data_IF_685218150744
#
_entry.id   IF_685218150744
#
_cell.length_a   1.000
_cell.length_b   1.000
_cell.length_c   1.000
_cell.angle_alpha   90.00
_cell.angle_beta   90.00
_cell.angle_gamma   90.00
#
_symmetry.space_group_name_H-M   'P 1'
#
loop_
_entity.id
_entity.type
_entity.pdbx_description
1 polymer ?
#
# COMPACT_ATOMS: atom_id res chain seq x y z
N UNK A 1 -24.59 -37.54 -11.48
CA UNK A 1 -24.82 -38.92 -11.84
C UNK A 1 -23.73 -39.73 -12.04
N UNK A 2 -22.78 -40.57 -11.49
CA UNK A 2 -21.84 -41.23 -11.67
C UNK A 2 -23.20 -42.76 -12.84
N UNK A 3 -22.97 -42.84 -14.30
CA UNK A 3 -23.45 -43.25 -15.28
C UNK A 3 -23.31 -44.88 -14.53
N UNK A 4 -24.81 -45.21 -14.27
CA UNK A 4 -25.30 -46.77 -13.72
C UNK A 4 -24.49 -47.90 -14.83
N UNK A 5 -23.38 -48.20 -15.41
CA UNK A 5 -23.46 -49.01 -16.05
C UNK A 5 -24.38 -50.37 -15.69
N UNK A 6 -25.39 -50.69 -16.73
CA UNK A 6 -25.98 -51.60 -16.75
C UNK A 6 -25.42 -53.00 -17.54
N UNK A 7 -25.26 -53.90 -16.60
CA UNK A 7 -24.20 -55.31 -17.28
C UNK A 7 -25.51 -56.49 -17.36
N UNK A 8 -25.43 -56.95 -18.49
CA UNK A 8 -26.28 -57.77 -18.76
C UNK A 8 -25.82 -59.33 -18.78
N UNK A 9 -26.33 -60.32 -17.73
CA UNK A 9 -25.68 -61.61 -17.11
C UNK A 9 -26.85 -62.45 -17.99
N UNK A 10 -25.99 -63.31 -18.66
CA UNK A 10 -27.12 -64.31 -19.12
C UNK A 10 -26.26 -65.24 -18.36
N UNK A 11 -27.34 -66.35 -18.18
CA UNK A 11 -27.16 -67.59 -17.37
C UNK A 11 -28.17 -68.12 -18.50
N UNK A 12 -27.22 -69.83 -18.39
CA UNK A 12 -27.55 -70.97 -19.38
C UNK A 12 -27.81 -72.33 -18.61
N UNK A 13 -28.55 -72.49 -18.65
CA UNK A 13 -28.40 -74.23 -17.92
C UNK A 13 -28.71 -75.06 -18.57
N UNK A 14 -28.27 -75.91 -19.26
CA UNK A 14 -28.48 -77.00 -20.28
C UNK A 14 -29.73 -77.86 -19.61
N UNK A 15 -30.52 -78.53 -20.49
CA UNK A 15 -31.44 -79.45 -20.41
C UNK A 15 -33.27 -78.35 -19.94
N UNK A 16 -33.10 -77.11 -19.67
CA UNK A 16 -34.17 -76.81 -19.97
C UNK A 16 -35.02 -76.26 -20.82
N UNK A 17 -36.31 -76.35 -21.34
CA UNK A 17 -37.07 -76.22 -22.23
C UNK A 17 -36.87 -74.37 -22.47
N UNK A 18 -36.10 -73.74 -21.72
CA UNK A 18 -35.64 -72.25 -21.85
C UNK A 18 -34.18 -72.30 -21.18
N UNK A 19 -33.15 -72.86 -22.39
CA UNK A 19 -31.64 -72.90 -21.90
C UNK A 19 -30.99 -71.30 -20.96
N UNK A 20 -31.34 -70.55 -22.11
CA UNK A 20 -31.14 -69.30 -21.61
C UNK A 20 -31.77 -67.76 -20.70
N UNK A 21 -31.61 -67.45 -19.90
CA UNK A 21 -32.50 -66.65 -19.35
C UNK A 21 -31.37 -65.24 -19.15
N UNK A 22 -31.78 -63.90 -19.06
CA UNK A 22 -30.57 -62.54 -19.20
C UNK A 22 -31.77 -61.73 -18.18
N UNK A 23 -30.77 -61.11 -17.26
CA UNK A 23 -31.11 -60.49 -16.60
C UNK A 23 -29.92 -59.16 -16.35
N UNK A 24 -30.63 -57.80 -15.86
CA UNK A 24 -29.42 -56.75 -16.27
C UNK A 24 -29.21 -56.27 -14.22
N UNK A 25 -27.79 -56.19 -14.38
CA UNK A 25 -27.54 -56.15 -13.32
C UNK A 25 -26.56 -54.78 -13.10
N UNK A 26 -27.29 -53.86 -12.13
CA UNK A 26 -26.50 -52.28 -11.98
C UNK A 26 -25.39 -52.91 -10.88
N UNK A 27 -24.49 -52.69 -11.30
CA UNK A 27 -22.80 -52.49 -10.07
C UNK A 27 -23.17 -51.15 -9.62
N UNK A 28 -23.04 -50.88 -8.43
CA UNK A 28 -22.76 -49.66 -7.78
C UNK A 28 -21.34 -49.25 -7.09
N UNK A 29 -20.47 -48.09 -7.05
CA UNK A 29 -19.34 -48.26 -6.60
C UNK A 29 -19.47 -48.70 -5.00
N UNK A 30 -18.22 -49.49 -4.90
CA UNK A 30 -18.14 -49.95 -3.14
C UNK A 30 -17.80 -48.63 -2.53
N UNK A 31 -17.92 -48.73 -0.88
CA UNK A 31 -17.74 -47.47 -0.38
C UNK A 31 -16.75 -47.10 -0.10
N UNK A 32 -16.20 -45.69 0.01
CA UNK A 32 -14.94 -44.94 0.28
C UNK A 32 -13.60 -45.33 0.60
N UNK A 33 -12.72 -45.67 0.08
CA UNK A 33 -11.44 -46.49 0.14
C UNK A 33 -10.48 -45.67 0.14
N UNK A 34 -10.21 -45.54 -1.46
CA UNK A 34 -9.37 -43.93 -1.15
C UNK A 34 -9.48 -42.53 -1.50
N UNK A 35 -8.39 -41.77 -0.91
CA UNK A 35 -8.76 -40.15 -1.95
C UNK A 35 -7.82 -40.22 -2.69
N UNK A 36 -8.04 -39.41 -4.09
CA UNK A 36 -6.96 -39.45 -4.99
C UNK A 36 -7.09 -37.89 -4.82
N UNK A 37 -6.22 -37.17 -5.02
CA UNK A 37 -5.75 -35.62 -6.00
C UNK A 37 -4.53 -35.28 -6.42
N UNK A 38 -5.30 -34.53 -7.79
CA UNK A 38 -5.09 -33.60 -8.54
C UNK A 38 -4.47 -32.83 -8.32
N UNK A 39 -3.16 -31.97 -8.90
CA UNK A 39 -2.25 -32.78 -9.50
C UNK A 39 -1.12 -34.04 -8.92
N UNK A 40 -0.85 -34.41 -9.29
CA UNK A 40 -0.36 -35.59 -8.61
C UNK A 40 1.20 -35.38 -8.27
N UNK A 41 2.13 -34.74 -8.84
CA UNK A 41 2.99 -33.80 -8.36
C UNK A 41 3.20 -33.91 -7.11
N UNK A 42 4.13 -34.22 -6.49
CA UNK A 42 4.88 -33.35 -4.96
C UNK A 42 5.25 -32.38 -4.66
N UNK A 43 5.57 -31.32 -5.38
CA UNK A 43 5.65 -30.26 -5.28
C UNK A 43 4.77 -28.88 -6.21
N UNK A 44 3.38 -28.40 -5.98
CA UNK A 44 2.88 -27.58 -6.98
C UNK A 44 3.70 -25.96 -6.65
N UNK A 45 3.95 -25.37 -7.49
CA UNK A 45 4.29 -24.03 -7.70
C UNK A 45 3.32 -22.96 -8.24
N UNK A 46 2.81 -22.24 -7.30
CA UNK A 46 2.28 -21.28 -7.76
C UNK A 46 2.11 -20.00 -7.36
N UNK A 47 2.12 -18.87 -8.19
CA UNK A 47 2.12 -17.45 -7.61
C UNK A 47 1.32 -17.13 -6.66
N UNK A 48 1.16 -16.28 -4.82
CA UNK A 48 0.39 -15.71 -4.66
C UNK A 48 -0.60 -14.52 -5.20
N UNK A 49 -1.72 -14.51 -4.92
CA UNK A 49 -3.06 -14.56 -5.59
C UNK A 49 -3.66 -15.19 -6.99
N UNK A 50 -3.07 -16.25 -6.71
CA UNK A 50 -3.30 -17.50 -7.90
C UNK A 50 -3.87 -18.32 -7.52
N UNK A 51 -5.25 -18.97 -7.59
CA UNK A 51 -5.58 -20.40 -7.68
C UNK A 51 -5.03 -21.47 -7.74
N UNK A 52 -5.13 -22.31 -7.15
CA UNK A 52 -4.22 -23.83 -7.03
C UNK A 52 -5.46 -24.77 -7.57
N UNK A 53 -6.40 -24.96 -7.49
CA UNK A 53 -7.37 -25.54 -8.30
C UNK A 53 -6.71 -27.30 -7.61
N UNK A 54 -7.08 -27.76 -6.58
CA UNK A 54 -6.88 -29.14 -6.58
C UNK A 54 -8.13 -29.89 -6.78
N UNK A 55 -8.26 -30.89 -8.11
CA UNK A 55 -9.67 -32.30 -8.09
C UNK A 55 -9.24 -32.78 -7.04
N UNK A 56 -10.03 -33.43 -6.62
CA UNK A 56 -10.34 -34.78 -5.78
C UNK A 56 -11.32 -35.53 -5.98
N UNK A 57 -10.82 -36.78 -6.10
CA UNK A 57 -11.65 -38.01 -6.47
C UNK A 57 -11.61 -38.84 -5.36
N UNK A 58 -12.79 -39.47 -5.03
CA UNK A 58 -12.81 -40.56 -4.00
C UNK A 58 -13.28 -41.79 -4.54
N UNK A 59 -12.45 -42.63 -4.22
CA UNK A 59 -12.51 -44.52 -4.99
C UNK A 59 -12.78 -45.14 -4.35
N UNK A 60 -13.74 -46.24 -4.44
CA UNK A 60 -13.93 -47.41 -3.69
C UNK A 60 -12.38 -48.24 -3.87
N UNK A 61 -12.63 -49.64 -3.19
CA UNK A 61 -11.42 -50.47 -3.32
C UNK A 61 -10.58 -51.09 -4.90
N UNK A 62 -12.37 -50.89 -5.71
CA UNK A 62 -11.85 -51.15 -7.12
C UNK A 62 -11.54 -50.04 -7.96
N UNK A 63 -11.25 -48.91 -7.53
CA UNK A 63 -10.53 -47.75 -7.91
C UNK A 63 -11.32 -47.06 -8.72
N UNK A 64 -13.19 -47.42 -8.42
CA UNK A 64 -13.99 -46.46 -9.48
C UNK A 64 -14.42 -45.51 -8.30
N UNK A 65 -14.57 -43.87 -9.22
CA UNK A 65 -14.96 -43.10 -8.24
C UNK A 65 -16.46 -43.36 -7.46
N UNK A 66 -16.50 -43.18 -6.24
CA UNK A 66 -17.74 -43.48 -5.28
C UNK A 66 -18.25 -41.87 -4.59
N UNK A 67 -19.54 -42.44 -4.70
CA UNK A 67 -20.00 -41.03 -3.87
C UNK A 67 -21.07 -41.72 -3.18
N UNK A 68 -21.42 -41.30 -2.03
CA UNK A 68 -21.99 -41.65 -0.59
C UNK A 68 -22.19 -40.28 0.13
N UNK A 69 -23.71 -40.81 0.56
CA UNK A 69 -23.99 -38.91 1.43
C UNK A 69 -23.64 -38.64 2.33
N UNK A 70 -23.29 -37.23 2.45
CA UNK A 70 -22.67 -36.64 3.55
C UNK A 70 -20.69 -36.61 3.08
N UNK A 71 -20.70 -37.10 1.90
CA UNK A 71 -19.06 -37.38 1.63
C UNK A 71 -18.93 -35.87 1.76
N UNK A 72 -18.07 -34.99 2.44
CA UNK A 72 -17.23 -34.18 2.39
C UNK A 72 -15.66 -34.24 2.19
N UNK A 73 -15.23 -33.58 1.40
CA UNK A 73 -13.52 -33.80 1.37
C UNK A 73 -13.12 -32.51 1.89
N UNK A 74 -12.81 -32.56 3.04
CA UNK A 74 -11.48 -31.10 3.74
C UNK A 74 -10.55 -30.94 3.72
N UNK A 75 -9.74 -30.01 3.20
CA UNK A 75 -8.73 -29.51 2.58
C UNK A 75 -7.80 -28.38 3.77
N UNK A 76 -6.79 -28.66 4.19
CA UNK A 76 -6.56 -27.81 5.73
C UNK A 76 -4.57 -27.55 5.19
N UNK A 77 -4.68 -26.15 4.85
CA UNK A 77 -2.82 -25.69 4.49
C UNK A 77 -2.72 -25.63 5.79
N UNK A 78 -1.26 -25.82 5.90
CA UNK A 78 -0.40 -26.13 7.32
C UNK A 78 0.90 -25.42 6.82
N UNK A 79 1.46 -24.57 8.17
CA UNK A 79 2.69 -23.92 8.09
C UNK A 79 2.69 -22.66 8.29
N UNK A 80 1.43 -21.79 8.60
CA UNK A 80 1.57 -20.59 9.05
C UNK A 80 0.04 -20.11 10.11
N UNK A 81 -0.18 -19.23 10.34
CA UNK A 81 -1.39 -18.58 11.13
C UNK A 81 -2.32 -18.57 9.99
N UNK A 82 -4.04 -18.23 10.22
CA UNK A 82 -4.78 -17.66 9.05
C UNK A 82 -5.05 -18.38 7.74
N UNK A 83 -4.72 -19.81 7.94
CA UNK A 83 -4.61 -20.50 6.33
C UNK A 83 -5.76 -20.94 5.81
N UNK A 84 -6.01 -20.60 4.27
CA UNK A 84 -7.82 -21.45 4.44
C UNK A 84 -7.76 -22.68 4.78
N UNK A 85 -9.52 -23.01 5.31
CA UNK A 85 -9.26 -24.37 5.23
C UNK A 85 -11.03 -24.09 4.19
N UNK A 86 -11.10 -25.07 3.15
CA UNK A 86 -11.98 -25.32 1.99
C UNK A 86 -12.57 -26.77 2.13
N UNK A 87 -13.99 -26.58 2.26
CA UNK A 87 -14.55 -28.31 2.54
C UNK A 87 -15.51 -28.66 1.00
N UNK A 88 -15.57 -29.35 0.16
CA UNK A 88 -15.99 -29.89 -0.88
C UNK A 88 -16.74 -30.60 -0.73
N UNK A 89 -18.41 -30.65 -1.26
CA UNK A 89 -19.35 -31.81 -1.09
C UNK A 89 -18.96 -32.70 -2.15
N UNK A 90 -18.78 -33.90 -2.33
CA UNK A 90 -18.55 -35.02 -3.35
C UNK A 90 -19.87 -36.29 -2.85
N UNK A 91 -20.61 -35.49 -2.46
CA UNK A 91 -21.79 -36.48 -1.90
C UNK A 91 -22.66 -37.09 -2.99
N UNK A 92 -22.76 -36.65 -4.26
CA UNK A 92 -23.42 -37.00 -5.80
C UNK A 92 -22.34 -37.38 -6.76
N UNK A 93 -21.24 -37.16 -6.45
CA UNK A 93 -20.03 -37.38 -7.84
C UNK A 93 -18.89 -38.10 -7.62
N UNK A 94 -18.40 -38.28 -6.07
CA UNK A 94 -17.35 -38.50 -5.88
C UNK A 94 -16.26 -37.81 -6.10
N UNK A 95 -16.36 -36.15 -6.30
CA UNK A 95 -15.54 -36.02 -7.00
C UNK A 95 -15.80 -34.37 -7.04
N UNK A 96 -14.53 -33.33 -6.62
CA UNK A 96 -14.84 -31.77 -6.61
C UNK A 96 -13.48 -30.95 -6.77
N UNK A 97 -13.92 -29.70 -7.11
CA UNK A 97 -12.75 -28.70 -6.85
C UNK A 97 -12.48 -28.08 -5.75
N UNK A 98 -11.11 -28.24 -5.26
CA UNK A 98 -10.92 -27.34 -3.73
C UNK A 98 -9.96 -26.50 -3.97
N UNK A 99 -9.61 -25.08 -3.19
CA UNK A 99 -8.92 -24.06 -3.46
C UNK A 99 -9.24 -23.05 -5.05
N UNK A 100 -10.70 -22.78 -4.90
CA UNK A 100 -10.31 -22.33 -6.49
C UNK A 100 -10.49 -20.86 -6.30
N UNK A 101 -10.35 -20.42 -4.90
CA UNK A 101 -10.10 -18.87 -4.70
C UNK A 101 -8.51 -18.64 -4.66
N UNK A 102 -8.35 -17.56 -5.24
CA UNK A 102 -6.94 -17.08 -5.23
C UNK A 102 -6.38 -16.98 -3.83
N UNK A 103 -5.35 -17.67 -3.70
CA UNK A 103 -4.29 -17.37 -2.37
C UNK A 103 -3.88 -16.02 -2.00
N UNK A 104 -4.48 -15.16 -0.96
CA UNK A 104 -3.63 -14.35 -0.27
C UNK A 104 -3.10 -14.04 0.82
N UNK A 105 -1.87 -14.39 0.41
CA UNK A 105 -0.99 -14.58 1.92
C UNK A 105 -0.27 -13.41 1.91
N UNK A 106 -0.56 -12.46 3.26
CA UNK A 106 0.39 -11.75 3.55
C UNK A 106 1.65 -11.83 3.76
N UNK A 107 2.39 -10.86 2.95
CA UNK A 107 3.74 -10.54 3.30
C UNK A 107 4.37 -11.79 3.07
N UNK A 108 4.19 -11.94 1.89
CA UNK A 108 5.25 -13.18 0.47
C UNK A 108 6.64 -12.32 -0.09
N UNK A 109 7.41 -12.14 0.58
CA UNK A 109 8.47 -11.14 0.26
C UNK A 109 9.50 -12.33 -0.85
N UNK A 110 9.75 -13.70 -0.13
CA UNK A 110 10.73 -14.72 -0.70
C UNK A 110 9.24 -16.06 -0.72
N UNK A 111 9.81 -16.89 -1.03
CA UNK A 111 9.53 -18.32 -1.55
C UNK A 111 8.78 -19.11 -0.34
N UNK A 112 7.80 -19.92 -0.23
CA UNK A 112 7.14 -20.26 0.98
C UNK A 112 6.77 -21.72 0.39
N UNK A 113 7.09 -22.98 1.02
CA UNK A 113 6.25 -23.79 1.32
C UNK A 113 5.37 -24.15 2.25
N UNK A 114 4.09 -24.63 1.85
CA UNK A 114 2.91 -24.92 2.56
C UNK A 114 2.79 -26.42 2.54
N UNK A 115 2.38 -27.03 3.51
CA UNK A 115 1.83 -28.67 3.25
C UNK A 115 0.26 -28.97 3.62
N UNK A 116 -0.37 -28.93 2.38
CA UNK A 116 -1.76 -28.78 1.98
C UNK A 116 -2.11 -30.56 2.52
N UNK A 117 -3.23 -30.40 3.36
CA UNK A 117 -3.74 -31.77 3.97
C UNK A 117 -5.37 -32.13 3.32
N UNK A 118 -5.40 -33.46 2.81
CA UNK A 118 -6.40 -33.58 2.03
C UNK A 118 -7.61 -34.53 3.35
N UNK A 119 -8.14 -34.76 3.41
CA UNK A 119 -9.24 -35.58 4.61
C UNK A 119 -10.69 -35.78 4.57
N UNK A 120 -10.85 -37.23 4.60
CA UNK A 120 -12.80 -37.22 4.69
C UNK A 120 -13.03 -37.12 6.27
N UNK A 121 -13.61 -36.05 7.27
CA UNK A 121 -13.57 -36.25 8.56
C UNK A 121 -14.62 -36.99 8.84
N UNK A 122 -15.85 -37.42 7.69
CA UNK A 122 -16.61 -38.46 8.19
C UNK A 122 -16.28 -39.87 8.11
N UNK A 123 -15.06 -40.09 7.38
CA UNK A 123 -14.44 -41.90 7.26
C UNK A 123 -13.21 -41.54 7.34
N UNK A 124 -13.19 -42.03 8.79
CA UNK A 124 -11.75 -41.66 9.07
C UNK A 124 -10.71 -43.14 8.41
N UNK A 125 -11.23 -44.16 8.40
CA UNK A 125 -10.71 -45.47 7.36
C UNK A 125 -10.10 -45.09 5.97
N UNK A 126 -10.59 -43.75 5.65
CA UNK A 126 -9.36 -43.46 4.05
C UNK A 126 -8.99 -42.49 4.43
N UNK A 127 -7.23 -42.85 4.06
CA UNK A 127 -6.46 -42.08 4.37
C UNK A 127 -5.93 -40.73 3.99
N UNK A 128 -5.55 -40.09 4.78
CA UNK A 128 -4.92 -38.47 4.05
C UNK A 128 -4.06 -38.48 3.34
N UNK A 129 -4.79 -37.48 2.34
CA UNK A 129 -3.44 -37.31 1.49
C UNK A 129 -2.97 -35.65 1.59
N UNK A 130 -1.53 -35.62 1.80
CA UNK A 130 -0.49 -34.39 1.13
C UNK A 130 -0.01 -34.25 0.38
N UNK A 131 0.27 -32.67 0.01
CA UNK A 131 0.57 -32.27 -1.40
C UNK A 131 1.75 -31.29 -0.35
N UNK A 132 2.81 -31.21 -0.93
CA UNK A 132 3.50 -29.47 -0.72
C UNK A 132 3.26 -28.47 -1.77
N UNK A 133 2.72 -27.27 -1.37
CA UNK A 133 2.66 -26.15 -1.91
C UNK A 133 3.27 -25.29 -1.72
N UNK A 134 4.54 -25.08 -3.19
CA UNK A 134 5.28 -23.97 -3.01
C UNK A 134 4.67 -22.60 -3.58
N UNK A 135 4.43 -21.19 -2.66
CA UNK A 135 3.77 -20.13 -3.30
C UNK A 135 4.82 -19.32 -3.26
N UNK A 136 4.96 -18.68 -4.40
CA UNK A 136 6.27 -17.67 -4.44
C UNK A 136 5.77 -16.37 -4.76
N UNK A 137 6.33 -14.97 -4.27
CA UNK A 137 6.09 -13.63 -4.87
C UNK A 137 5.33 -13.59 -5.97
N UNK A 138 4.51 -12.63 -6.34
CA UNK A 138 3.65 -12.39 -7.54
C UNK A 138 4.75 -11.13 -8.24
N UNK A 139 4.32 -11.45 -9.12
CA UNK A 139 4.95 -9.88 -9.99
C UNK A 139 4.05 -8.77 -9.87
N UNK A 140 2.84 -8.34 -8.81
CA UNK A 140 2.44 -7.18 -8.81
C UNK A 140 3.00 -6.51 -8.07
N UNK A 141 2.63 -5.14 -8.39
CA UNK A 141 3.33 -3.91 -8.05
C UNK A 141 2.77 -3.96 -6.15
N UNK A 142 3.59 -4.06 -5.13
CA UNK A 142 3.30 -3.71 -3.79
C UNK A 142 3.59 -2.71 -3.13
N UNK A 143 4.79 -2.16 -3.85
CA UNK A 143 5.14 -0.73 -2.79
C UNK A 143 5.95 0.22 -3.83
N UNK A 144 5.74 1.68 -3.95
CA UNK A 144 6.61 2.57 -4.69
C UNK A 144 7.04 3.58 -3.65
N UNK A 145 8.30 3.48 -4.31
CA UNK A 145 9.15 4.67 -3.00
C UNK A 145 9.67 5.54 -3.89
N UNK A 146 9.62 6.64 -3.67
CA UNK A 146 9.54 8.26 -4.06
C UNK A 146 10.91 8.89 -3.21
N UNK A 147 11.77 9.31 -3.75
CA UNK A 147 13.36 10.00 -3.55
C UNK A 147 13.57 11.31 -4.49
N UNK A 148 14.50 11.42 -3.66
CA UNK A 148 15.55 13.04 -4.34
C UNK A 148 16.59 12.49 -4.71
N UNK A 149 16.92 12.99 -6.27
CA UNK A 149 18.81 13.12 -6.22
C UNK A 149 18.99 13.95 -6.88
N UNK A 150 19.94 14.73 -6.48
CA UNK A 150 20.70 15.84 -7.11
C UNK A 150 21.19 15.42 -8.56
N UNK A 151 21.54 15.95 -9.30
CA UNK A 151 21.69 16.13 -10.38
C UNK A 151 23.13 15.93 -10.63
N UNK A 152 24.05 14.94 -10.78
CA UNK A 152 25.36 14.47 -10.74
C UNK A 152 25.66 14.39 -9.01
N UNK A 153 24.73 13.55 -8.60
CA UNK A 153 25.08 13.18 -7.20
C UNK A 153 24.75 11.82 -6.86
N UNK A 154 25.53 11.01 -7.04
CA UNK A 154 24.86 9.13 -6.15
C UNK A 154 24.11 9.12 -5.25
N UNK A 155 23.99 10.51 -4.58
CA UNK A 155 23.62 10.35 -3.00
C UNK A 155 21.89 10.76 -3.44
N UNK A 156 21.01 9.21 -2.55
CA UNK A 156 19.75 9.51 -2.79
C UNK A 156 18.95 9.60 -1.34
N UNK A 157 18.28 11.11 -1.71
CA UNK A 157 17.36 10.89 -0.33
C UNK A 157 16.06 10.31 -0.49
N UNK A 158 15.83 8.67 0.55
CA UNK A 158 14.56 8.27 0.36
C UNK A 158 13.41 8.59 1.41
N UNK A 159 12.05 9.46 0.25
CA UNK A 159 11.14 9.92 1.63
C UNK A 159 10.54 8.61 2.10
N UNK A 160 10.20 8.55 2.98
CA UNK A 160 9.88 8.27 3.87
C UNK A 160 8.31 7.85 4.07
N UNK A 161 7.29 7.22 3.89
CA UNK A 161 5.69 7.40 4.00
C UNK A 161 5.07 8.76 5.39
N UNK A 162 4.47 9.03 4.90
CA UNK A 162 3.83 10.20 6.35
C UNK A 162 5.21 11.07 6.17
N UNK A 163 6.28 11.25 5.67
CA UNK A 163 7.56 12.04 6.14
C UNK A 163 7.31 13.54 6.23
N UNK A 164 7.56 14.60 6.77
CA UNK A 164 7.36 15.95 7.36
C UNK A 164 8.56 16.87 6.77
N UNK A 165 8.90 17.40 5.98
CA UNK A 165 9.76 17.93 4.95
C UNK A 165 9.63 19.17 5.04
N UNK A 166 10.66 20.15 5.97
CA UNK A 166 10.56 21.09 6.29
C UNK A 166 11.47 22.02 4.67
N UNK A 167 10.52 22.80 3.82
CA UNK A 167 10.85 23.41 2.80
C UNK A 167 10.91 24.99 2.61
N UNK A 168 11.78 25.69 1.78
CA UNK A 168 11.66 26.95 1.76
C UNK A 168 10.16 27.01 1.47
N UNK A 169 9.43 28.35 1.61
CA UNK A 169 8.16 28.73 1.01
C UNK A 169 8.26 29.26 -0.07
N UNK A 170 7.35 28.90 -1.48
CA UNK A 170 8.03 29.76 -2.80
C UNK A 170 9.05 29.42 -3.70
N UNK A 171 9.94 28.26 -2.90
CA UNK A 171 10.76 27.36 -3.54
C UNK A 171 9.97 26.37 -4.38
N UNK A 172 10.80 25.89 -5.44
CA UNK A 172 10.13 24.70 -5.86
C UNK A 172 11.42 23.36 -5.93
N UNK A 173 10.32 22.00 -5.16
CA UNK A 173 10.93 21.21 -5.12
C UNK A 173 10.97 20.07 -6.05
N UNK A 174 12.18 20.02 -7.06
CA UNK A 174 12.50 19.00 -7.82
C UNK A 174 13.38 18.32 -7.76
N UNK A 175 13.59 17.22 -8.64
CA UNK A 175 14.69 16.41 -9.05
C UNK A 175 13.55 14.84 -8.05
N UNK A 176 12.69 14.79 -8.10
CA UNK A 176 11.73 13.76 -7.11
C UNK A 176 11.82 12.64 -8.41
N UNK A 177 11.76 11.49 -7.75
CA UNK A 177 12.12 10.11 -8.96
C UNK A 177 11.01 8.92 -7.94
N UNK A 178 10.39 8.07 -8.93
CA UNK A 178 9.80 7.22 -8.42
C UNK A 178 10.58 5.59 -8.65
N UNK A 179 10.36 4.55 -7.97
CA UNK A 179 10.84 2.84 -8.23
C UNK A 179 9.29 2.12 -7.62
N UNK A 180 9.21 1.43 -8.20
CA UNK A 180 8.26 0.53 -8.26
C UNK A 180 9.12 -1.21 -7.79
N UNK A 181 8.14 -1.65 -7.16
CA UNK A 181 8.39 -2.66 -6.76
C UNK A 181 7.21 -3.86 -7.00
N UNK A 182 7.50 -5.08 -6.68
CA UNK A 182 6.82 -6.10 -7.22
C UNK A 182 6.96 -6.56 -5.69
N UNK A 183 5.85 -7.64 -5.15
CA UNK A 183 5.32 -8.60 -4.00
C UNK A 183 6.74 -8.81 -3.28
N UNK A 184 7.64 -9.58 -4.29
CA UNK A 184 8.80 -10.13 -3.69
C UNK A 184 10.16 -9.10 -3.77
N UNK A 185 9.78 -7.69 -3.63
CA UNK A 185 10.58 -6.66 -3.25
C UNK A 185 11.90 -6.71 -4.58
N UNK A 186 11.14 -7.40 -5.89
CA UNK A 186 12.08 -6.63 -7.03
C UNK A 186 11.94 -5.66 -7.86
N UNK A 187 12.60 -5.00 -8.48
CA UNK A 187 12.56 -3.57 -9.08
C UNK A 187 11.93 -3.91 -10.20
N UNK A 188 10.64 -3.32 -10.46
CA UNK A 188 9.69 -3.33 -11.89
C UNK A 188 10.74 -2.48 -12.33
N UNK A 189 10.89 -3.17 -13.69
CA UNK A 189 10.91 -1.94 -15.32
C UNK A 189 9.43 -1.12 -15.26
N UNK A 190 10.25 0.25 -15.48
CA UNK A 190 9.16 1.13 -16.05
C UNK A 190 8.64 1.37 -17.44
N UNK A 191 7.60 0.04 -17.97
CA UNK A 191 6.88 0.54 -19.49
C UNK A 191 5.69 1.22 -19.48
N UNK A 192 5.56 2.06 -20.45
CA UNK A 192 4.70 2.59 -20.59
C UNK A 192 3.38 2.76 -19.79
N UNK A 193 2.97 1.25 -20.13
CA UNK A 193 1.33 0.22 -19.46
C UNK A 193 1.64 0.95 -18.00
N UNK A 194 2.31 0.99 -17.27
CA UNK A 194 2.97 0.80 -15.60
C UNK A 194 2.93 2.34 -15.37
N UNK A 195 3.74 3.40 -16.03
CA UNK A 195 4.15 4.08 -16.17
C UNK A 195 2.82 5.25 -16.22
N UNK A 196 1.69 4.83 -17.52
CA UNK A 196 0.73 5.62 -17.63
C UNK A 196 -0.73 5.51 -16.20
N UNK A 197 0.12 4.69 -14.97
CA UNK A 197 -0.72 4.24 -14.01
C UNK A 197 -0.82 5.37 -13.13
N UNK A 198 0.56 6.07 -12.71
CA UNK A 198 1.08 6.76 -12.06
C UNK A 198 0.18 8.32 -11.85
N UNK A 199 -0.35 8.59 -10.23
CA UNK A 199 -1.18 9.68 -10.64
C UNK A 199 -0.32 10.43 -9.04
N UNK A 200 -0.29 11.67 -9.28
CA UNK A 200 0.18 12.89 -8.63
C UNK A 200 -0.76 13.66 -7.94
N UNK A 201 -0.69 14.39 -6.97
CA UNK A 201 -2.00 15.38 -6.61
C UNK A 201 -1.80 16.73 -6.56
N UNK A 202 -0.71 17.25 -7.00
CA UNK A 202 -0.42 18.95 -7.01
C UNK A 202 0.04 18.85 -8.72
N UNK A 203 -0.03 18.37 -9.72
CA UNK A 203 -0.27 18.85 -10.49
C UNK A 203 -0.99 17.15 -11.83
N UNK A 204 -2.01 17.90 -12.89
CA UNK A 204 -2.72 17.10 -13.81
C UNK A 204 -1.93 16.91 -15.29
N UNK A 205 -0.50 17.54 -15.28
CA UNK A 205 0.34 17.25 -16.16
C UNK A 205 1.49 16.42 -15.98
N UNK A 206 1.36 15.61 -16.39
CA UNK A 206 2.63 14.38 -16.33
C UNK A 206 2.84 13.97 -17.81
N UNK A 207 4.36 14.55 -18.04
CA UNK A 207 5.13 14.30 -18.90
C UNK A 207 5.44 12.64 -19.39
N UNK A 208 5.19 12.13 -20.17
CA UNK A 208 5.39 10.57 -20.43
C UNK A 208 6.49 10.14 -20.71
N UNK A 209 7.75 11.12 -21.14
CA UNK A 209 8.73 10.81 -20.82
C UNK A 209 9.92 10.70 -19.42
N UNK A 210 9.70 11.86 -18.75
CA UNK A 210 10.17 11.63 -17.08
C UNK A 210 9.44 10.92 -17.04
N UNK A 211 8.35 10.03 -16.78
CA UNK A 211 7.87 9.02 -16.20
C UNK A 211 8.03 7.91 -16.47
N UNK A 212 8.92 7.53 -17.60
CA UNK A 212 9.46 6.48 -18.45
C UNK A 212 11.03 6.23 -17.70
N UNK A 213 11.27 7.35 -17.42
CA UNK A 213 12.23 7.33 -16.40
C UNK A 213 12.50 7.31 -15.02
N UNK A 214 11.12 7.76 -14.58
CA UNK A 214 10.75 7.45 -13.14
C UNK A 214 11.24 8.74 -12.55
N UNK A 215 10.49 9.72 -13.21
CA UNK A 215 11.11 11.00 -13.34
C UNK A 215 9.36 11.75 -12.71
N UNK A 216 9.18 12.16 -11.57
CA UNK A 216 8.43 13.13 -10.87
C UNK A 216 8.37 14.50 -11.18
N UNK A 217 6.82 15.03 -11.60
CA UNK A 217 7.09 16.57 -12.04
C UNK A 217 7.36 17.49 -10.75
N UNK A 218 8.35 18.44 -10.83
CA UNK A 218 8.56 19.51 -9.57
C UNK A 218 7.24 20.19 -9.17
N UNK A 219 7.31 20.35 -7.57
CA UNK A 219 6.70 20.61 -7.01
C UNK A 219 7.18 21.95 -6.67
N UNK A 220 5.84 23.04 -6.81
CA UNK A 220 6.09 24.43 -6.36
C UNK A 220 5.73 24.46 -4.67
N UNK A 221 6.44 24.98 -3.49
CA UNK A 221 6.13 25.17 -2.56
C UNK A 221 5.37 26.59 -1.98
N UNK A 222 4.21 26.53 -1.48
CA UNK A 222 3.34 27.64 -1.06
C UNK A 222 4.16 28.40 -0.82
N UNK A 223 3.71 29.62 -0.94
CA UNK A 223 4.56 30.70 -0.40
C UNK A 223 4.29 31.77 0.96
N UNK A 224 3.14 30.80 1.07
CA UNK A 224 2.76 31.26 2.80
C UNK A 224 3.49 30.30 3.99
N UNK A 225 3.97 30.27 5.02
CA UNK A 225 4.61 29.37 6.07
C UNK A 225 4.07 29.31 7.12
N UNK A 226 2.44 28.97 6.83
CA UNK A 226 1.28 28.91 7.88
C UNK A 226 0.51 27.73 7.94
N UNK A 227 0.66 27.03 6.85
CA UNK A 227 0.45 25.70 6.60
C UNK A 227 0.95 24.57 6.29
N UNK A 228 0.54 23.41 6.67
CA UNK A 228 1.22 22.38 6.27
C UNK A 228 0.58 21.42 4.68
N UNK A 229 1.17 20.90 3.96
CA UNK A 229 0.72 20.58 2.68
C UNK A 229 0.75 19.06 2.25
N UNK A 230 0.17 18.20 2.03
CA UNK A 230 -0.07 17.10 1.66
C UNK A 230 0.26 16.60 0.38
N UNK A 231 1.11 16.08 0.20
CA UNK A 231 1.52 14.96 -1.50
C UNK A 231 1.48 13.98 -0.81
N UNK A 232 1.05 13.44 -2.42
CA UNK A 232 0.85 12.22 -2.74
C UNK A 232 1.19 11.27 -4.29
N UNK A 233 1.40 10.36 -3.91
CA UNK A 233 2.46 9.65 -5.27
C UNK A 233 1.25 8.34 -5.25
N UNK A 234 0.61 7.91 -6.43
CA UNK A 234 -0.02 6.69 -6.18
C UNK A 234 0.21 5.90 -7.91
N UNK A 235 0.12 4.32 -7.34
CA UNK A 235 0.11 3.63 -8.23
C UNK A 235 -1.24 3.11 -8.84
N UNK A 236 -2.47 2.84 -9.94
CA UNK A 236 -3.45 2.80 -9.92
C UNK A 236 -3.96 1.76 -10.61
N UNK A 237 -3.81 0.46 -10.21
CA UNK A 237 -4.12 -0.61 -10.74
C UNK A 237 -5.34 -1.98 -9.66
N UNK A 238 -5.34 -2.74 -10.37
CA UNK A 238 -6.57 -3.68 -9.21
C UNK A 238 -6.10 -3.41 -7.91
N UNK A 239 -4.84 -3.46 -7.32
CA UNK A 239 -5.09 -2.89 -5.88
C UNK A 239 -3.72 -1.19 -6.21
N UNK A 240 -4.61 -0.61 -5.57
CA UNK A 240 -3.40 0.61 -5.19
C UNK A 240 -2.38 0.63 -4.34
N UNK A 241 -1.53 0.95 -5.00
CA UNK A 241 -0.33 1.21 -4.00
C UNK A 241 0.06 2.84 -3.77
N UNK A 242 0.51 3.20 -2.92
CA UNK A 242 0.63 4.37 -2.56
C UNK A 242 1.57 5.28 -1.68
N UNK A 243 2.04 6.25 -1.66
CA UNK A 243 2.85 7.27 -0.95
C UNK A 243 2.67 8.37 -0.53
N UNK A 244 2.78 9.05 0.75
CA UNK A 244 2.90 10.05 1.05
C UNK A 244 3.37 11.07 1.60
N UNK A 245 3.79 12.21 1.66
CA UNK A 245 5.05 13.41 2.18
C UNK A 245 4.26 14.51 2.89
N UNK A 246 4.40 15.42 3.94
CA UNK A 246 4.01 16.43 4.18
C UNK A 246 5.31 17.43 3.58
N UNK A 247 4.80 18.94 2.97
CA UNK A 247 5.89 19.76 3.15
C UNK A 247 5.03 20.82 4.23
N UNK A 248 6.97 21.11 5.16
CA UNK A 248 5.55 22.32 6.59
C UNK A 248 7.09 22.93 5.29
N UNK A 249 6.21 24.42 4.99
CA UNK A 249 6.64 25.43 4.48
C UNK A 249 7.76 26.22 5.42
N UNK A 250 8.83 26.82 5.04
CA UNK A 250 9.23 27.60 6.44
C UNK A 250 9.91 29.04 5.66
N UNK A 251 9.60 29.83 5.88
CA UNK A 251 10.33 31.55 5.36
C UNK A 251 11.36 31.49 4.91
N UNK A 252 11.24 32.36 3.70
CA UNK A 252 12.28 32.34 2.85
C UNK A 252 13.51 33.37 3.81
N UNK A 253 14.91 33.84 3.03
CA UNK A 253 15.57 34.65 3.57
C UNK A 253 14.81 35.90 3.90
N UNK A 254 15.37 36.86 4.85
CA UNK A 254 14.74 38.14 5.44
C UNK A 254 14.92 39.29 4.00
N UNK A 255 13.72 39.76 3.41
CA UNK A 255 13.88 40.80 2.59
C UNK A 255 13.58 42.62 3.18
N UNK A 256 12.63 41.82 3.78
CA UNK A 256 11.70 43.22 4.01
C UNK A 256 11.25 43.27 5.80
N UNK A 257 11.41 44.49 6.19
CA UNK A 257 10.26 44.96 7.27
C UNK A 257 8.88 45.02 6.85
N UNK A 258 8.47 44.92 8.21
CA UNK A 258 7.29 45.46 8.68
C UNK A 258 6.80 45.84 9.88
N UNK A 259 6.47 47.12 9.97
CA UNK A 259 6.32 48.04 10.83
C UNK A 259 4.78 48.02 11.59
N UNK A 260 3.86 47.80 12.31
CA UNK A 260 3.42 48.22 13.15
C UNK A 260 3.40 48.87 13.55
N UNK A 261 2.43 50.02 13.93
CA UNK A 261 2.28 51.33 15.11
C UNK A 261 1.13 51.05 15.91
N UNK A 262 1.17 51.04 17.08
CA UNK A 262 -0.18 50.58 18.59
C UNK A 262 -0.64 52.39 18.20
N UNK A 263 -0.25 53.05 17.62
CA UNK A 263 -1.09 54.53 17.64
C UNK A 263 0.07 55.08 16.75
N UNK A 264 -1.20 55.44 15.77
CA UNK A 264 -1.10 56.61 14.55
C UNK A 264 -1.45 57.80 14.60
N UNK A 265 -2.20 58.35 15.35
CA UNK A 265 -2.53 59.66 15.69
C UNK A 265 -2.65 60.28 17.06
N UNK A 266 -2.44 61.10 17.01
CA UNK A 266 -2.31 61.90 18.17
C UNK A 266 -2.42 63.58 18.03
N UNK A 267 -2.86 64.27 18.93
CA UNK A 267 -3.21 65.63 18.80
C UNK A 267 -2.24 66.76 18.81
N UNK A 268 -2.39 67.82 17.51
CA UNK A 268 -0.77 68.77 17.74
C UNK A 268 -0.86 69.13 19.14
N UNK A 269 0.66 69.04 19.52
CA UNK A 269 1.35 69.38 20.49
C UNK A 269 1.07 68.18 21.80
N UNK A 270 0.41 67.24 21.17
CA UNK A 270 0.20 66.02 22.12
C UNK A 270 1.60 65.35 21.76
N UNK A 271 2.43 64.54 22.35
CA UNK A 271 3.19 63.40 22.53
C UNK A 271 2.32 61.23 21.85
N UNK A 272 3.25 61.31 20.98
CA UNK A 272 2.93 59.66 20.07
C UNK A 272 3.48 58.67 21.29
N UNK A 273 2.85 58.17 21.70
CA UNK A 273 3.39 57.38 22.91
C UNK A 273 2.77 55.95 22.63
N UNK A 274 2.62 55.37 21.23
CA UNK A 274 2.52 54.24 21.27
C UNK A 274 3.15 53.29 20.83
N UNK A 275 3.45 52.11 20.94
CA UNK A 275 4.47 51.14 20.76
C UNK A 275 4.61 50.81 19.35
N UNK A 276 5.74 50.73 18.69
CA UNK A 276 5.85 50.65 17.06
C UNK A 276 6.86 48.98 17.18
N UNK A 277 6.10 47.94 17.00
CA UNK A 277 6.40 46.60 16.50
C UNK A 277 7.03 46.72 15.29
N UNK A 278 8.41 45.89 15.12
CA UNK A 278 8.74 45.89 14.01
C UNK A 278 9.42 43.93 14.14
N UNK A 279 9.04 43.89 12.64
CA UNK A 279 8.93 42.47 11.88
C UNK A 279 10.41 42.03 10.93
N UNK A 280 10.66 40.77 11.07
CA UNK A 280 11.27 40.70 9.85
C UNK A 280 10.93 39.42 8.78
N UNK A 281 10.60 40.03 7.54
CA UNK A 281 9.93 39.33 6.76
C UNK A 281 10.88 38.48 5.49
N UNK A 282 10.17 37.84 4.78
CA UNK A 282 10.87 37.11 3.78
C UNK A 282 9.75 37.89 2.70
N UNK A 283 10.23 37.87 1.26
CA UNK A 283 9.60 38.13 0.06
C UNK A 283 8.56 38.57 -0.01
N UNK A 284 7.84 36.87 0.42
CA UNK A 284 6.36 36.72 0.51
C UNK A 284 5.37 37.09 1.73
N UNK A 285 6.22 38.12 2.24
CA UNK A 285 5.93 38.32 3.69
C UNK A 285 5.37 37.40 5.10
N UNK A 286 6.19 36.21 4.87
CA UNK A 286 6.45 35.41 6.32
C UNK A 286 7.40 36.15 7.09
N UNK A 287 6.78 35.64 8.05
CA UNK A 287 7.79 36.19 9.17
C UNK A 287 8.91 35.41 9.53
N UNK A 288 9.83 35.93 9.59
CA UNK A 288 11.35 34.63 9.63
C UNK A 288 11.53 34.81 11.41
N UNK A 289 12.39 33.20 11.54
CA UNK A 289 12.43 33.44 12.86
C UNK A 289 14.10 33.90 13.29
N UNK A 290 14.62 34.71 12.40
CA UNK A 290 15.88 34.90 12.48
C UNK A 290 16.45 35.84 13.10
N UNK A 291 15.31 37.13 13.63
CA UNK A 291 15.82 37.32 14.49
C UNK A 291 15.63 36.67 15.97
N UNK A 292 16.73 37.26 16.88
CA UNK A 292 16.69 36.52 18.20
C UNK A 292 16.91 37.67 19.38
N UNK A 293 17.07 37.67 20.34
CA UNK A 293 17.24 38.65 21.52
C UNK A 293 18.57 39.66 21.63
N UNK A 294 19.61 38.86 20.63
CA UNK A 294 20.81 39.49 20.45
C UNK A 294 20.88 40.73 19.77
N UNK A 295 20.27 40.09 18.41
CA UNK A 295 19.90 40.90 17.70
C UNK A 295 19.27 42.24 18.14
N UNK A 296 18.70 42.46 19.10
CA UNK A 296 17.91 43.98 19.59
C UNK A 296 19.45 44.69 19.94
N UNK A 297 20.64 44.29 20.24
CA UNK A 297 21.46 45.26 20.00
C UNK A 297 22.24 45.81 18.73
N UNK A 298 22.38 45.17 18.13
CA UNK A 298 22.45 45.76 16.92
C UNK A 298 21.65 46.69 15.81
N UNK A 299 20.09 47.15 16.32
CA UNK A 299 19.01 47.22 16.12
C UNK A 299 19.18 49.32 16.42
N UNK A 300 19.34 50.07 15.01
CA UNK A 300 18.85 51.64 15.37
C UNK A 300 17.98 51.79 14.93
N UNK A 301 17.33 53.20 15.59
CA UNK A 301 16.01 53.61 15.45
C UNK A 301 16.72 55.54 15.23
N UNK A 302 16.04 55.95 14.23
CA UNK A 302 16.37 57.84 14.38
C UNK A 302 15.32 57.95 13.50
N UNK A 303 15.07 59.04 13.93
CA UNK A 303 13.84 60.33 12.85
C UNK A 303 13.94 61.59 13.83
N UNK A 304 13.54 62.70 12.75
CA UNK A 304 13.52 63.64 13.45
C UNK A 304 12.33 63.81 14.08
N UNK A 305 12.83 64.62 15.14
CA UNK A 305 11.60 64.59 16.49
C UNK A 305 11.67 63.42 17.59
N UNK A 306 12.69 62.59 17.41
CA UNK A 306 12.91 61.02 18.11
C UNK A 306 13.33 61.61 19.49
N UNK A 307 12.35 61.42 20.49
CA UNK A 307 13.36 61.78 22.13
C UNK A 307 14.47 60.11 22.25
N UNK A 308 15.43 60.52 22.51
CA UNK A 308 16.40 59.39 21.82
C UNK A 308 16.69 58.69 23.61
N UNK A 309 16.23 59.41 24.24
CA UNK A 309 16.21 59.25 25.88
C UNK A 309 15.00 58.37 26.41
N UNK A 310 14.08 59.04 25.91
CA UNK A 310 13.07 58.05 25.98
C UNK A 310 12.83 56.57 25.16
N UNK A 311 13.38 56.62 24.10
CA UNK A 311 13.53 55.44 23.23
C UNK A 311 14.33 53.90 23.58
N UNK A 312 12.77 53.33 24.24
CA UNK A 312 13.17 51.81 24.93
C UNK A 312 12.80 50.90 23.37
N UNK A 313 14.02 50.22 23.43
CA UNK A 313 13.82 49.16 22.78
C UNK A 313 14.00 47.34 23.01
N UNK A 314 12.90 46.66 23.14
CA UNK A 314 12.81 45.46 23.89
C UNK A 314 12.66 44.07 22.81
N UNK A 315 12.92 43.08 22.95
CA UNK A 315 12.82 42.14 22.65
C UNK A 315 11.37 41.61 23.28
N UNK A 316 10.10 40.97 22.50
CA UNK A 316 9.24 40.53 22.84
C UNK A 316 8.88 38.94 22.55
N UNK A 317 8.67 37.94 23.41
CA UNK A 317 8.76 36.76 22.72
C UNK A 317 7.06 36.36 23.35
N UNK A 318 6.14 37.07 22.66
CA UNK A 318 4.58 36.60 22.57
C UNK A 318 4.49 35.57 21.28
N UNK A 319 3.56 35.50 21.33
CA UNK A 319 2.80 34.47 20.17
C UNK A 319 4.03 34.09 18.64
N UNK A 320 4.29 35.66 18.49
CA UNK A 320 5.53 35.96 17.61
C UNK A 320 6.60 36.65 18.47
N UNK A 321 7.96 36.35 18.31
CA UNK A 321 8.66 36.89 18.20
C UNK A 321 9.34 38.24 17.56
N UNK A 322 8.94 39.12 18.06
CA UNK A 322 9.13 40.79 17.60
C UNK A 322 10.19 42.05 18.27
N UNK A 323 10.89 42.80 17.75
CA UNK A 323 11.42 44.02 18.38
C UNK A 323 10.15 44.76 18.31
N UNK A 324 10.29 45.68 19.32
CA UNK A 324 9.50 46.33 20.36
C UNK A 324 10.06 47.82 20.55
N UNK A 325 10.24 49.09 19.31
CA UNK A 325 10.07 50.26 19.92
C UNK A 325 8.93 50.89 20.79
N UNK A 326 9.43 51.38 21.83
CA UNK A 326 9.10 52.66 22.46
C UNK A 326 8.99 54.07 22.84
N UNK A 327 8.76 54.75 22.09
CA UNK A 327 9.09 56.24 21.73
C UNK A 327 8.01 57.30 22.88
N UNK A 328 8.59 58.46 23.19
CA UNK A 328 8.05 59.96 23.03
C UNK A 328 8.38 60.53 22.06
N UNK A 329 7.80 60.59 20.96
CA UNK A 329 8.42 61.64 19.67
C UNK A 329 7.31 62.76 20.36
N UNK A 330 7.83 63.99 20.51
CA UNK A 330 7.64 65.66 20.67
C UNK A 330 7.53 65.72 19.63
#
# INVERSE_FOLDING_TARGET
MLSKKKHTVKVRIPGLKQDIDSFQLALEPGPPHTLVVFPDGDVLSVENGTPVNFKVEVHDECQNITAHPKLAVRCQMMGAPDLPVDIVDCSNTGSGLMLTKPLSLKTVNAEQIFTVKFNIPNHRTVSSVERQLRVLPSTRISRIEVYRQEEGSDDVMVLQNSERIDWTAGDTLGNLYFRLYDEGNRLVSLQPKITSKIKVNWTAKLNAEDLAQGKLPCLGVPTQAQREHFYHVSFQDQHAVNMSFIIVPRPDEPERLRVRLGESTVKMGEVLSGSTYVEVMDQYGNKTDRLDAESVNSLSVSADGLDNEALAVEWQVNACKNVVFTTITS
#
